data_IF_113998785998
#
_entry.id   IF_113998785998
#
_cell.length_a   1.000
_cell.length_b   1.000
_cell.length_c   1.000
_cell.angle_alpha   90.00
_cell.angle_beta   90.00
_cell.angle_gamma   90.00
#
_symmetry.space_group_name_H-M   'P 1'
#
loop_
_entity.id
_entity.type
_entity.pdbx_description
1 polymer ?
#
# COMPACT_ATOMS: atom_id res chain seq x y z
N UNK A 1 2.18 9.37 -57.72
CA UNK A 1 2.30 10.32 -56.94
C UNK A 1 3.50 10.96 -56.89
N UNK A 2 3.31 12.07 -57.68
CA UNK A 2 4.59 13.51 -57.30
C UNK A 2 4.98 13.46 -56.16
N UNK A 3 6.83 13.59 -56.06
CA UNK A 3 7.10 13.87 -54.86
C UNK A 3 7.54 15.04 -55.10
N UNK A 4 6.91 15.86 -53.56
CA UNK A 4 6.81 17.91 -53.39
C UNK A 4 8.01 17.49 -53.50
N UNK A 5 8.90 18.35 -54.46
CA UNK A 5 10.12 18.67 -54.26
C UNK A 5 10.22 20.10 -52.79
N UNK A 6 10.63 19.39 -51.78
CA UNK A 6 11.24 19.88 -50.75
C UNK A 6 11.73 21.30 -51.19
N UNK A 7 11.47 22.50 -50.76
CA UNK A 7 12.66 23.57 -50.83
C UNK A 7 13.39 23.30 -50.35
N UNK A 8 14.79 22.95 -50.93
CA UNK A 8 15.94 22.54 -49.71
C UNK A 8 16.52 23.71 -48.97
N UNK A 9 15.82 25.09 -48.65
CA UNK A 9 16.66 26.16 -48.22
C UNK A 9 15.87 25.93 -46.99
N UNK A 10 14.86 25.21 -46.34
CA UNK A 10 13.69 25.43 -45.38
C UNK A 10 14.24 24.11 -44.53
N UNK A 11 13.98 24.51 -42.80
CA UNK A 11 14.59 23.69 -42.10
C UNK A 11 13.58 22.48 -41.88
N UNK A 12 13.55 21.34 -41.27
CA UNK A 12 12.30 20.28 -41.01
C UNK A 12 11.38 21.13 -40.77
N UNK A 13 10.26 20.42 -41.34
CA UNK A 13 8.88 20.37 -40.46
C UNK A 13 8.67 21.96 -41.17
N UNK A 14 9.18 22.98 -41.98
CA UNK A 14 9.07 24.07 -42.35
C UNK A 14 8.39 24.26 -43.68
N UNK A 15 7.10 24.41 -44.20
CA UNK A 15 6.93 24.69 -45.73
C UNK A 15 6.31 26.00 -45.85
N UNK A 16 6.75 26.73 -46.91
CA UNK A 16 5.61 27.68 -47.62
C UNK A 16 4.61 27.35 -48.89
N UNK A 17 3.54 27.92 -48.60
CA UNK A 17 2.74 28.22 -48.95
C UNK A 17 2.28 29.06 -50.25
N UNK A 18 2.98 28.84 -51.32
CA UNK A 18 2.72 29.71 -52.31
C UNK A 18 1.69 31.36 -52.77
N UNK A 19 0.49 30.11 -52.62
CA UNK A 19 -1.01 30.43 -52.74
C UNK A 19 -1.16 31.51 -51.74
N UNK A 20 -1.11 31.32 -50.13
CA UNK A 20 -1.08 31.89 -48.96
C UNK A 20 -0.12 32.81 -49.11
N UNK A 21 0.36 33.06 -49.79
CA UNK A 21 2.50 33.79 -49.18
C UNK A 21 2.59 33.45 -47.93
N UNK A 22 2.15 32.80 -47.23
CA UNK A 22 2.21 32.30 -46.02
C UNK A 22 3.21 31.09 -45.04
N UNK A 23 4.06 31.05 -44.38
CA UNK A 23 4.80 30.07 -43.98
C UNK A 23 4.11 29.11 -42.86
N UNK A 24 4.17 28.19 -42.92
CA UNK A 24 3.58 26.75 -41.95
C UNK A 24 4.81 25.61 -41.49
N UNK A 25 4.78 25.51 -39.84
CA UNK A 25 5.19 24.57 -39.47
C UNK A 25 4.51 23.49 -38.87
N UNK A 26 4.65 22.05 -39.00
CA UNK A 26 4.00 20.93 -38.59
C UNK A 26 4.85 20.16 -37.77
N UNK A 27 4.23 20.06 -36.18
CA UNK A 27 4.88 19.73 -35.28
C UNK A 27 4.52 17.71 -35.59
N UNK A 28 6.12 17.34 -35.54
CA UNK A 28 6.95 16.25 -36.23
C UNK A 28 6.04 14.96 -35.25
N UNK A 29 5.25 15.41 -33.62
CA UNK A 29 4.42 14.03 -33.06
C UNK A 29 3.13 14.10 -33.62
N UNK A 30 2.29 15.24 -33.63
CA UNK A 30 0.93 15.49 -33.56
C UNK A 30 0.56 15.66 -35.12
N UNK A 31 1.36 15.88 -35.81
CA UNK A 31 0.87 16.33 -37.45
C UNK A 31 0.12 17.17 -37.26
N UNK A 32 0.38 18.43 -36.15
CA UNK A 32 -0.72 19.23 -36.88
C UNK A 32 -0.29 20.39 -37.19
N UNK A 33 -0.42 21.24 -38.18
CA UNK A 33 0.07 22.28 -38.59
C UNK A 33 -0.10 23.27 -37.87
N UNK A 34 0.39 24.74 -37.70
CA UNK A 34 0.89 25.74 -37.24
C UNK A 34 0.99 26.87 -38.24
N UNK A 35 0.31 27.65 -38.38
CA UNK A 35 0.61 28.73 -39.23
C UNK A 35 1.01 29.80 -38.75
N UNK A 36 2.77 30.33 -39.33
CA UNK A 36 3.09 31.31 -39.15
C UNK A 36 3.27 32.66 -40.27
N UNK A 37 1.92 32.22 -40.50
CA UNK A 37 1.55 33.92 -41.52
C UNK A 37 2.82 34.49 -42.83
N UNK A 38 2.34 34.97 -43.07
CA UNK A 38 3.21 36.08 -43.52
C UNK A 38 4.16 37.04 -43.21
N UNK A 39 5.62 36.13 -42.64
CA UNK A 39 6.70 37.05 -41.88
C UNK A 39 7.75 36.81 -42.87
N UNK A 40 8.76 37.33 -42.75
CA UNK A 40 10.17 37.55 -43.67
C UNK A 40 10.43 35.66 -42.97
N UNK A 41 11.17 35.41 -44.55
CA UNK A 41 11.77 33.93 -44.40
C UNK A 41 12.64 33.58 -43.17
N UNK A 42 13.60 34.60 -42.82
CA UNK A 42 14.33 34.87 -41.30
C UNK A 42 14.00 34.46 -40.14
N UNK A 43 12.98 34.96 -40.21
CA UNK A 43 12.10 34.91 -38.74
C UNK A 43 11.07 33.31 -38.60
N UNK A 44 10.71 32.65 -40.21
CA UNK A 44 10.57 31.45 -40.03
C UNK A 44 11.12 30.41 -39.63
N UNK A 45 12.28 30.69 -40.43
CA UNK A 45 13.07 29.90 -40.36
C UNK A 45 13.78 29.97 -38.74
N UNK A 46 14.45 30.82 -38.00
CA UNK A 46 14.17 31.29 -36.88
C UNK A 46 13.37 30.23 -35.78
N UNK A 47 12.35 30.47 -36.10
CA UNK A 47 10.88 30.30 -34.94
C UNK A 47 11.20 28.43 -34.94
N UNK A 48 11.18 27.59 -36.43
CA UNK A 48 11.13 26.68 -37.10
C UNK A 48 12.24 25.69 -36.67
N UNK A 49 13.38 26.52 -36.50
CA UNK A 49 14.45 26.13 -35.93
C UNK A 49 14.26 25.68 -34.15
N UNK A 50 13.49 26.63 -33.30
CA UNK A 50 13.43 26.97 -31.93
C UNK A 50 12.63 25.71 -31.73
N UNK A 51 11.62 25.44 -32.95
CA UNK A 51 10.62 24.54 -31.95
C UNK A 51 10.83 23.05 -32.22
N UNK A 52 11.81 23.06 -33.21
CA UNK A 52 12.25 21.33 -33.54
C UNK A 52 13.13 21.03 -32.44
N UNK A 53 14.07 22.26 -32.20
CA UNK A 53 15.06 22.12 -30.82
C UNK A 53 14.44 21.69 -29.52
N UNK A 54 12.90 22.67 -29.36
CA UNK A 54 12.14 22.45 -28.21
C UNK A 54 11.80 20.97 -28.02
N UNK A 55 11.46 19.96 -29.05
CA UNK A 55 10.58 19.23 -29.24
C UNK A 55 12.08 18.01 -29.05
N UNK A 56 12.94 18.50 -29.38
CA UNK A 56 14.17 17.16 -29.98
C UNK A 56 14.52 17.18 -28.34
N UNK A 57 14.81 18.39 -27.31
CA UNK A 57 14.66 17.94 -26.09
C UNK A 57 14.17 17.93 -25.19
N UNK A 58 12.93 17.89 -25.54
CA UNK A 58 11.42 17.69 -24.28
C UNK A 58 11.05 16.16 -24.84
N UNK A 59 11.70 15.66 -25.83
CA UNK A 59 11.14 13.97 -26.61
C UNK A 59 12.52 13.21 -26.97
N UNK A 60 12.77 12.43 -25.67
CA UNK A 60 13.51 11.33 -25.83
C UNK A 60 12.96 10.27 -26.79
N UNK A 61 13.01 9.90 -28.40
CA UNK A 61 12.57 8.86 -28.70
C UNK A 61 12.62 7.86 -27.45
N UNK A 62 11.84 6.89 -27.19
CA UNK A 62 11.70 5.62 -27.01
C UNK A 62 12.59 4.66 -28.02
N UNK A 63 13.66 4.28 -27.29
CA UNK A 63 15.09 3.85 -28.39
C UNK A 63 14.00 2.61 -29.01
N UNK A 64 13.87 2.44 -30.31
CA UNK A 64 13.57 1.18 -30.98
C UNK A 64 13.74 -0.09 -30.31
N UNK A 65 14.89 -0.32 -29.97
CA UNK A 65 15.00 -1.78 -29.09
C UNK A 65 14.42 -1.46 -27.54
N UNK A 66 13.53 -0.80 -27.25
CA UNK A 66 12.54 -0.40 -26.16
C UNK A 66 11.01 -1.01 -26.58
N UNK A 67 10.60 -0.58 -27.94
CA UNK A 67 9.75 -0.92 -28.49
C UNK A 67 9.57 -2.07 -29.26
N UNK A 68 10.72 -3.15 -29.58
CA UNK A 68 11.31 -4.33 -29.78
C UNK A 68 11.25 -5.22 -29.13
N UNK A 69 11.54 -4.83 -27.78
CA UNK A 69 11.23 -5.59 -26.61
C UNK A 69 10.22 -6.05 -26.12
N UNK A 70 9.33 -5.36 -26.90
CA UNK A 70 7.70 -5.68 -26.35
C UNK A 70 7.56 -5.20 -25.31
N UNK A 71 7.13 -3.82 -24.85
CA UNK A 71 6.10 -3.59 -23.84
C UNK A 71 5.26 -4.34 -23.21
N UNK A 72 5.38 -5.46 -22.85
CA UNK A 72 4.93 -6.81 -22.03
C UNK A 72 4.24 -5.43 -21.33
N UNK A 73 2.75 -4.72 -21.61
CA UNK A 73 2.84 -3.49 -20.50
C UNK A 73 2.23 -4.00 -19.26
N UNK A 74 3.91 -4.46 -18.23
CA UNK A 74 3.19 -4.84 -17.29
C UNK A 74 2.52 -4.06 -15.78
N UNK A 75 1.56 -4.29 -16.35
CA UNK A 75 0.43 -3.49 -15.41
C UNK A 75 0.83 -3.87 -13.71
N UNK A 76 0.51 -2.90 -13.16
CA UNK A 76 0.00 -3.34 -11.47
C UNK A 76 -0.58 -4.80 -11.12
N UNK A 77 -1.45 -4.96 -11.72
CA UNK A 77 -2.11 -6.30 -11.90
C UNK A 77 -1.06 -7.31 -11.82
N UNK A 78 -0.86 -7.54 -12.93
CA UNK A 78 0.34 -8.50 -12.97
C UNK A 78 1.41 -8.45 -12.25
N UNK A 79 2.38 -7.25 -11.48
CA UNK A 79 3.20 -7.11 -10.71
C UNK A 79 2.08 -8.07 -9.45
N UNK A 80 1.37 -7.22 -8.97
CA UNK A 80 0.40 -8.29 -7.98
C UNK A 80 0.68 -9.79 -8.07
N UNK A 81 0.45 -10.44 -9.04
CA UNK A 81 0.60 -11.74 -9.56
C UNK A 81 1.76 -12.23 -8.77
N UNK A 82 2.63 -11.44 -9.58
CA UNK A 82 4.39 -11.47 -9.16
C UNK A 82 4.46 -11.46 -7.71
N UNK A 83 3.86 -10.14 -6.91
CA UNK A 83 4.33 -9.81 -5.85
C UNK A 83 3.65 -10.87 -4.74
N UNK A 84 2.41 -11.70 -5.24
CA UNK A 84 2.04 -12.32 -3.87
C UNK A 84 2.55 -13.60 -4.03
N UNK A 85 3.83 -14.21 -5.46
CA UNK A 85 4.29 -15.49 -4.98
C UNK A 85 5.92 -14.62 -4.30
N UNK A 86 6.44 -13.54 -4.08
CA UNK A 86 7.37 -13.00 -3.84
C UNK A 86 7.02 -13.37 -1.84
N UNK A 87 6.07 -12.75 -1.88
CA UNK A 87 5.30 -13.33 -0.35
C UNK A 87 5.00 -14.22 0.20
N UNK A 88 5.14 -15.41 -0.63
CA UNK A 88 4.84 -17.05 -0.21
C UNK A 88 6.27 -17.16 0.11
N UNK A 89 7.32 -16.64 -0.22
CA UNK A 89 8.50 -17.06 0.63
C UNK A 89 9.03 -16.34 1.68
N UNK A 90 8.25 -15.05 2.37
CA UNK A 90 8.20 -15.27 3.50
C UNK A 90 7.32 -15.55 4.79
N UNK A 91 7.81 -16.40 5.64
CA UNK A 91 7.34 -17.01 6.57
C UNK A 91 6.42 -15.53 7.42
N UNK A 92 5.13 -15.33 7.21
CA UNK A 92 4.32 -14.60 7.26
C UNK A 92 3.10 -15.64 7.81
N UNK A 93 2.70 -14.76 8.90
CA UNK A 93 1.39 -15.67 9.72
C UNK A 93 0.14 -15.94 8.36
N UNK A 94 -0.94 -16.68 9.11
CA UNK A 94 -1.92 -17.14 7.58
C UNK A 94 -2.96 -15.77 7.80
N UNK A 95 -2.70 -14.62 8.95
CA UNK A 95 -3.50 -13.55 9.01
C UNK A 95 -3.33 -12.40 8.65
N UNK A 96 -2.04 -12.60 8.29
CA UNK A 96 -0.96 -11.47 7.89
C UNK A 96 -1.29 -11.70 6.26
N UNK A 97 -0.93 -12.89 5.82
CA UNK A 97 -1.91 -13.52 4.39
C UNK A 97 -2.90 -12.63 3.79
N UNK A 98 -3.90 -13.14 4.59
CA UNK A 98 -5.36 -12.93 4.63
C UNK A 98 -5.66 -11.17 3.99
N UNK A 99 -4.58 -10.66 5.37
CA UNK A 99 -5.02 -8.99 5.30
C UNK A 99 -4.16 -8.29 4.27
N UNK A 100 -2.98 -9.44 3.76
CA UNK A 100 -2.55 -8.12 2.77
C UNK A 100 -3.19 -8.83 1.18
N UNK A 101 -3.58 -9.75 1.29
CA UNK A 101 -4.67 -10.57 0.02
C UNK A 101 -5.77 -9.19 -0.05
N UNK A 102 -6.37 -8.94 0.82
CA UNK A 102 -7.18 -8.20 0.94
C UNK A 102 -7.57 -6.75 0.20
N UNK A 103 -6.00 -6.35 0.28
CA UNK A 103 -5.33 -5.23 0.62
C UNK A 103 -4.75 -5.03 -0.91
N UNK A 104 -4.11 -5.91 -1.36
CA UNK A 104 -3.72 -5.84 -2.80
C UNK A 104 -5.14 -6.50 -3.63
N UNK A 105 -5.93 -6.67 -3.56
CA UNK A 105 -7.29 -6.78 -4.21
C UNK A 105 -7.65 -5.90 -4.17
N UNK A 106 -8.02 -4.97 -3.56
CA UNK A 106 -8.39 -3.25 -3.17
C UNK A 106 -7.58 -2.27 -4.43
N UNK A 107 -5.85 -2.26 -4.32
CA UNK A 107 -4.75 -1.65 -5.54
C UNK A 107 -5.30 -2.39 -6.51
N UNK A 108 -5.87 -3.98 -6.58
CA UNK A 108 -5.82 -4.29 -8.07
C UNK A 108 -7.18 -3.57 -8.42
N UNK A 109 -8.00 -3.52 -8.36
CA UNK A 109 -9.49 -3.07 -8.15
C UNK A 109 -9.16 -1.33 -8.72
N UNK A 110 -8.91 -0.81 -8.11
CA UNK A 110 -8.20 1.01 -8.19
C UNK A 110 -7.47 1.25 -9.11
N UNK A 111 -6.05 0.21 -9.36
CA UNK A 111 -5.07 0.53 -10.20
C UNK A 111 -4.68 0.43 -11.26
N UNK A 112 -5.15 -1.54 -11.14
CA UNK A 112 -4.32 -2.72 -11.82
C UNK A 112 -4.08 -2.50 -13.46
N UNK A 113 -4.83 -1.69 -14.08
CA UNK A 113 -4.87 -1.63 -15.51
C UNK A 113 -3.81 -0.55 -15.60
N UNK A 114 -3.29 0.47 -14.59
CA UNK A 114 -2.43 1.19 -14.94
C UNK A 114 -0.65 0.19 -15.26
N UNK A 115 -0.32 0.69 -16.35
CA UNK A 115 1.14 0.53 -16.58
C UNK A 115 2.00 0.55 -15.21
N UNK A 116 2.65 -0.42 -14.88
CA UNK A 116 3.79 -0.17 -13.33
C UNK A 116 4.63 1.09 -13.47
N UNK A 117 5.32 0.62 -14.53
CA UNK A 117 6.40 1.58 -14.90
C UNK A 117 5.75 3.54 -14.78
N UNK A 118 4.38 3.56 -14.99
CA UNK A 118 3.91 4.73 -15.31
C UNK A 118 3.12 5.16 -13.96
N UNK A 119 3.25 4.27 -12.82
CA UNK A 119 2.34 4.86 -11.61
C UNK A 119 3.65 6.05 -10.90
N UNK A 120 2.78 7.11 -11.14
CA UNK A 120 3.13 8.38 -10.38
C UNK A 120 2.91 8.19 -8.98
N UNK A 121 3.51 9.14 -7.97
CA UNK A 121 3.27 9.93 -6.82
C UNK A 121 1.81 10.16 -6.36
N UNK A 122 1.38 11.22 -7.67
CA UNK A 122 -0.06 11.35 -8.08
C UNK A 122 -0.92 10.49 -7.65
N UNK A 123 -0.66 8.67 -8.73
CA UNK A 123 -1.57 8.13 -8.47
C UNK A 123 -1.69 7.45 -6.63
N UNK A 124 -0.57 7.28 -6.30
CA UNK A 124 -0.57 6.91 -5.02
C UNK A 124 -1.16 8.07 -4.05
N UNK A 125 -1.12 9.11 -4.03
CA UNK A 125 -1.58 10.68 -3.28
C UNK A 125 -3.37 10.21 -3.59
N UNK A 126 -4.26 10.07 -4.64
CA UNK A 126 -5.23 10.03 -5.52
C UNK A 126 -5.81 8.65 -4.94
N UNK A 127 -5.15 7.68 -4.54
CA UNK A 127 -5.85 6.29 -4.06
C UNK A 127 -6.05 6.20 -2.49
N UNK A 128 -4.72 6.95 -1.79
CA UNK A 128 -4.90 6.96 -0.30
C UNK A 128 -5.67 8.03 0.17
N UNK A 129 -6.10 9.23 -0.92
CA UNK A 129 -7.22 10.86 -0.81
C UNK A 129 -8.66 9.88 -0.11
N UNK A 130 -8.68 8.59 -0.72
CA UNK A 130 -10.16 8.44 -0.57
C UNK A 130 -10.46 8.17 1.27
N UNK A 131 -9.30 7.61 1.98
CA UNK A 131 -9.19 7.08 3.04
C UNK A 131 -9.41 8.28 4.08
N UNK A 132 -8.53 9.14 3.59
CA UNK A 132 -7.54 10.04 4.32
C UNK A 132 -9.45 11.12 4.48
N UNK A 133 -10.01 11.14 3.25
CA UNK A 133 -11.30 12.00 3.43
C UNK A 133 -12.55 11.57 4.29
N UNK A 134 -12.43 10.19 4.06
CA UNK A 134 -13.45 9.40 4.98
C UNK A 134 -12.81 9.53 6.49
N UNK A 135 -12.03 10.16 7.16
CA UNK A 135 -11.30 10.09 8.61
C UNK A 135 -10.86 8.62 8.81
N UNK A 136 -10.48 7.69 7.90
CA UNK A 136 -10.07 6.18 7.89
C UNK A 136 -8.40 6.07 7.57
N UNK A 137 -7.44 7.47 8.69
CA UNK A 137 -6.35 7.18 8.64
C UNK A 137 -5.68 6.18 8.92
N UNK A 138 -6.01 5.37 9.59
CA UNK A 138 -5.22 4.15 9.66
C UNK A 138 -5.09 3.17 8.90
N UNK A 139 -6.13 3.42 7.58
CA UNK A 139 -6.45 2.60 6.98
C UNK A 139 -5.13 2.90 5.67
N UNK A 140 -5.59 4.27 5.68
CA UNK A 140 -4.53 4.61 4.68
C UNK A 140 -3.03 4.30 5.05
N UNK A 141 -2.70 4.55 6.09
CA UNK A 141 -1.44 4.41 6.57
C UNK A 141 -0.83 3.03 6.46
N UNK A 142 -2.11 1.85 6.58
CA UNK A 142 -1.92 0.51 5.94
C UNK A 142 -1.50 0.48 4.54
N UNK A 143 -2.55 0.99 3.83
CA UNK A 143 -2.42 0.80 2.73
C UNK A 143 -0.98 1.44 1.73
N UNK A 144 -0.74 2.46 2.34
CA UNK A 144 0.59 3.51 2.63
C UNK A 144 1.72 2.03 2.69
N UNK A 145 1.70 1.69 3.47
CA UNK A 145 2.68 0.43 3.80
C UNK A 145 2.73 -0.96 3.07
N UNK A 146 1.85 -1.18 2.82
CA UNK A 146 1.72 -2.02 1.71
C UNK A 146 1.93 -2.18 0.57
N UNK A 147 1.67 -0.64 -0.21
CA UNK A 147 2.49 -0.29 -1.29
C UNK A 147 4.05 0.17 -1.40
N UNK A 148 3.99 0.86 -0.35
CA UNK A 148 5.59 1.23 -0.43
C UNK A 148 6.56 -0.12 -0.35
N UNK A 149 6.05 -1.45 0.26
CA UNK A 149 6.59 -2.74 0.01
C UNK A 149 6.72 -3.50 -1.02
N UNK A 150 5.45 -3.35 -1.97
CA UNK A 150 5.13 -3.89 -3.03
C UNK A 150 6.00 -3.10 -4.18
N UNK A 151 6.40 -1.73 -4.40
CA UNK A 151 6.85 -0.91 -4.83
C UNK A 151 8.35 -1.09 -4.60
N UNK A 152 8.88 -1.69 -3.80
CA UNK A 152 10.03 -1.79 -3.47
C UNK A 152 10.56 -2.81 -3.92
N UNK A 153 10.18 -4.29 -4.15
CA UNK A 153 9.88 -5.18 -4.61
C UNK A 153 10.19 -4.90 -5.73
N UNK A 154 9.10 -4.29 -7.00
CA UNK A 154 9.54 -3.58 -7.96
C UNK A 154 10.63 -2.79 -8.50
N UNK A 155 11.65 -2.11 -7.70
CA UNK A 155 13.06 -1.91 -7.72
C UNK A 155 13.46 -2.92 -7.87
N UNK A 156 13.85 -4.06 -6.53
CA UNK A 156 14.50 -5.15 -6.69
C UNK A 156 14.63 -6.28 -8.07
N UNK A 157 13.27 -6.11 -8.49
CA UNK A 157 13.20 -6.89 -9.71
C UNK A 157 13.10 -5.93 -11.01
N UNK A 158 13.77 -4.85 -10.98
CA UNK A 158 14.62 -3.88 -12.42
C UNK A 158 12.96 -3.41 -12.72
N UNK A 159 12.19 -3.24 -12.48
CA UNK A 159 10.44 -3.21 -13.24
C UNK A 159 10.48 -1.60 -13.47
N UNK A 160 10.93 -0.72 -11.73
CA UNK A 160 10.82 0.73 -11.99
C UNK A 160 12.00 1.13 -11.26
N UNK A 161 12.28 2.41 -11.28
CA UNK A 161 13.70 2.97 -10.90
C UNK A 161 13.77 3.42 -9.70
N UNK A 162 12.33 4.23 -8.89
CA UNK A 162 12.02 5.01 -8.03
C UNK A 162 11.10 4.31 -7.83
N UNK A 163 11.10 4.62 -6.10
CA UNK A 163 9.26 4.18 -5.33
C UNK A 163 8.56 5.54 -5.27
N UNK A 164 6.99 5.44 -6.17
CA UNK A 164 6.21 6.38 -6.36
C UNK A 164 5.67 6.66 -4.74
N UNK A 165 5.53 5.49 -3.99
CA UNK A 165 5.37 6.02 -2.34
C UNK A 165 5.68 7.37 -1.70
N UNK A 166 7.37 6.86 -1.88
CA UNK A 166 8.02 7.71 -1.14
C UNK A 166 7.94 8.96 -0.48
N UNK A 167 8.00 9.37 -1.86
CA UNK A 167 7.32 11.46 -1.60
C UNK A 167 6.04 11.57 -1.12
N UNK A 168 5.47 10.54 -0.60
CA UNK A 168 3.79 10.81 -0.04
C UNK A 168 3.65 10.79 1.61
N UNK A 169 2.92 11.50 1.79
CA UNK A 169 2.74 12.22 3.26
C UNK A 169 2.61 10.66 3.99
N UNK A 170 2.80 10.48 5.17
CA UNK A 170 2.64 9.34 6.22
C UNK A 170 1.36 10.02 6.77
N UNK A 171 0.15 9.18 6.94
CA UNK A 171 -1.47 9.81 7.31
C UNK A 171 -1.04 9.47 8.68
N UNK A 172 -1.59 11.20 9.17
CA UNK A 172 -1.35 10.74 11.02
C UNK A 172 -2.45 10.26 11.64
N UNK A 173 -1.89 9.11 12.40
CA UNK A 173 -2.74 8.43 12.88
C UNK A 173 -2.78 8.95 14.59
N UNK A 174 -4.18 9.68 15.06
CA UNK A 174 -4.50 9.63 15.98
C UNK A 174 -4.97 8.41 16.87
N UNK A 175 -3.72 7.93 17.56
CA UNK A 175 -4.22 6.48 19.09
C UNK A 175 -4.59 6.82 20.31
N UNK A 176 -6.15 7.02 19.80
CA UNK A 176 -7.16 7.23 21.04
C UNK A 176 -6.85 5.49 21.86
N UNK A 177 -6.65 6.22 23.01
CA UNK A 177 -6.10 4.85 24.16
C UNK A 177 -7.03 5.20 25.36
N UNK A 178 -8.11 4.23 25.66
CA UNK A 178 -8.56 4.00 26.64
C UNK A 178 -8.12 3.01 27.74
N UNK A 179 -7.58 3.39 29.12
CA UNK A 179 -7.42 2.76 30.14
C UNK A 179 -8.63 1.86 30.08
N UNK A 180 -8.86 1.14 30.59
CA UNK A 180 -10.35 0.01 31.17
C UNK A 180 -10.13 0.34 32.53
N UNK A 181 -11.01 0.65 32.80
CA UNK A 181 -11.34 1.57 34.60
C UNK A 181 -11.74 0.07 35.45
N UNK A 182 -11.36 -0.05 36.63
CA UNK A 182 -11.92 -0.86 37.43
C UNK A 182 -13.38 -0.97 37.68
N UNK A 183 -13.92 0.17 37.81
CA UNK A 183 -15.45 -0.02 37.77
C UNK A 183 -15.87 -0.12 36.44
N UNK A 184 -15.60 0.10 35.26
CA UNK A 184 -15.75 -0.39 33.78
C UNK A 184 -15.91 -2.22 33.75
N UNK A 185 -14.30 -2.80 34.49
CA UNK A 185 -14.48 -4.03 34.35
C UNK A 185 -15.15 -4.80 35.21
N UNK A 186 -15.46 -4.08 36.61
CA UNK A 186 -16.48 -4.79 37.22
C UNK A 186 -18.11 -4.88 37.02
N UNK A 187 -18.36 -4.06 36.43
CA UNK A 187 -19.84 -3.27 35.86
C UNK A 187 -20.09 -4.63 34.79
N UNK A 188 -18.60 -4.64 33.64
CA UNK A 188 -19.23 -5.76 32.09
C UNK A 188 -19.02 -6.64 33.18
N UNK A 189 -17.90 -7.03 33.99
CA UNK A 189 -18.07 -8.64 34.88
C UNK A 189 -19.36 -8.82 35.60
N UNK A 190 -20.03 -8.01 35.99
CA UNK A 190 -21.53 -8.17 36.20
C UNK A 190 -22.39 -8.76 35.60
N UNK A 191 -22.53 -7.74 34.27
CA UNK A 191 -23.26 -8.13 33.53
C UNK A 191 -22.81 -9.20 32.48
N UNK A 192 -21.55 -9.85 32.27
CA UNK A 192 -21.19 -10.97 32.29
C UNK A 192 -21.68 -12.83 33.11
N UNK A 193 -22.30 -12.04 33.91
CA UNK A 193 -23.67 -13.41 34.96
C UNK A 193 -24.38 -13.91 34.27
N UNK A 194 -25.14 -13.58 33.54
CA UNK A 194 -25.99 -13.86 32.22
C UNK A 194 -25.29 -14.64 31.14
N UNK A 195 -24.02 -14.65 30.82
CA UNK A 195 -23.62 -15.58 29.80
C UNK A 195 -23.05 -16.80 29.99
N UNK A 196 -22.54 -17.85 29.28
CA UNK A 196 -22.11 -18.88 29.61
C UNK A 196 -21.22 -18.75 30.74
N UNK A 197 -20.79 -19.38 31.95
CA UNK A 197 -20.28 -19.85 32.74
C UNK A 197 -18.50 -20.04 32.58
N UNK A 198 -18.41 -20.31 31.11
CA UNK A 198 -16.98 -19.84 30.84
C UNK A 198 -16.56 -18.41 30.80
N UNK A 199 -17.51 -17.44 30.10
CA UNK A 199 -17.12 -16.24 29.89
C UNK A 199 -16.79 -15.39 30.72
N UNK A 200 -17.44 -14.84 32.02
CA UNK A 200 -16.76 -14.45 33.36
C UNK A 200 -15.56 -14.67 33.54
N UNK A 201 -14.84 -16.03 33.45
CA UNK A 201 -13.61 -16.64 33.72
C UNK A 201 -12.65 -16.22 32.76
N UNK A 202 -12.97 -16.40 31.67
CA UNK A 202 -11.81 -15.76 30.68
C UNK A 202 -11.81 -14.54 30.82
N UNK A 203 -12.75 -13.53 31.20
CA UNK A 203 -12.06 -12.06 31.51
C UNK A 203 -11.59 -12.17 32.65
N UNK A 204 -12.14 -13.05 33.97
CA UNK A 204 -10.89 -13.10 35.29
C UNK A 204 -9.65 -13.11 34.31
N UNK A 205 -9.61 -14.43 34.07
CA UNK A 205 -8.29 -15.02 33.48
C UNK A 205 -6.96 -14.03 32.72
N UNK A 206 -8.22 -13.29 31.47
CA UNK A 206 -7.34 -12.47 30.75
C UNK A 206 -6.76 -11.06 31.93
N UNK A 207 -7.42 -10.71 32.98
CA UNK A 207 -7.09 -9.71 33.72
C UNK A 207 -6.00 -10.17 34.60
N UNK A 208 -5.90 -11.44 35.00
CA UNK A 208 -4.98 -11.57 35.93
C UNK A 208 -3.81 -11.88 35.06
N UNK A 209 -3.77 -12.08 34.03
CA UNK A 209 -2.34 -12.63 33.35
C UNK A 209 -2.34 -11.84 32.63
N UNK A 210 -3.19 -10.98 31.79
CA UNK A 210 -2.12 -9.44 31.07
C UNK A 210 -2.20 -10.51 29.47
N UNK A 211 -2.28 -11.49 28.95
CA UNK A 211 -2.65 -12.06 27.99
C UNK A 211 -3.22 -12.31 26.86
N UNK A 212 -3.10 -11.89 25.96
CA UNK A 212 -3.93 -11.43 24.60
C UNK A 212 -4.96 -12.89 24.36
N UNK A 213 -6.02 -12.44 24.08
CA UNK A 213 -6.94 -13.19 23.41
C UNK A 213 -6.86 -14.47 22.90
N UNK A 214 -5.82 -14.26 21.75
CA UNK A 214 -5.26 -15.33 21.09
C UNK A 214 -4.48 -16.72 21.96
N UNK A 215 -3.60 -16.04 22.79
CA UNK A 215 -3.14 -16.81 23.71
C UNK A 215 -3.87 -17.60 25.22
N UNK A 216 -4.99 -16.76 25.39
CA UNK A 216 -5.93 -17.36 26.69
C UNK A 216 -6.77 -18.47 26.30
N UNK A 217 -6.96 -18.24 24.98
CA UNK A 217 -7.77 -19.40 23.94
C UNK A 217 -6.98 -20.93 23.83
N UNK A 218 -5.78 -20.69 24.09
CA UNK A 218 -4.83 -22.07 23.63
C UNK A 218 -4.86 -21.87 24.96
N UNK A 219 -4.45 -21.99 25.71
CA UNK A 219 -4.16 -22.73 27.25
C UNK A 219 -4.79 -23.39 27.46
N UNK A 220 -3.85 -24.30 27.93
CA UNK A 220 -4.15 -25.65 28.57
C UNK A 220 -4.16 -26.06 30.23
N UNK A 221 -4.79 -26.72 30.34
CA UNK A 221 -4.77 -27.31 32.00
C UNK A 221 -3.67 -28.14 31.76
N UNK A 222 -2.56 -28.78 30.75
CA UNK A 222 -1.51 -29.36 31.20
C UNK A 222 -0.26 -28.28 31.32
N UNK A 223 -0.50 -26.81 30.73
CA UNK A 223 0.20 -26.12 30.90
C UNK A 223 0.19 -25.24 32.84
N UNK A 224 -0.28 -25.54 33.37
CA UNK A 224 -0.20 -25.85 34.85
C UNK A 224 0.53 -26.67 35.47
N UNK A 225 1.97 -26.34 36.00
CA UNK A 225 2.53 -27.86 36.61
C UNK A 225 3.62 -26.65 37.63
N UNK A 226 4.19 -27.34 38.59
CA UNK A 226 5.17 -26.76 39.28
C UNK A 226 4.94 -25.37 40.17
N UNK A 227 3.75 -25.10 40.22
CA UNK A 227 3.00 -24.35 40.81
C UNK A 227 2.66 -22.77 39.94
N UNK A 228 3.24 -22.81 38.29
CA UNK A 228 2.75 -21.83 37.24
C UNK A 228 2.06 -22.51 36.03
N UNK A 229 1.63 -21.22 35.71
CA UNK A 229 0.89 -21.28 34.39
C UNK A 229 2.27 -21.24 33.49
N UNK A 230 2.39 -21.90 32.52
CA UNK A 230 3.43 -21.76 31.21
C UNK A 230 2.66 -21.52 30.05
N UNK A 231 3.03 -19.88 29.07
CA UNK A 231 2.18 -19.26 28.30
C UNK A 231 3.16 -19.50 27.37
N UNK A 232 3.22 -19.79 26.36
CA UNK A 232 3.82 -19.39 24.69
C UNK A 232 2.95 -18.48 24.33
N UNK A 233 3.53 -17.49 23.95
CA UNK A 233 2.69 -16.41 23.18
C UNK A 233 2.82 -16.17 21.68
N UNK A 234 2.03 -16.90 21.32
CA UNK A 234 1.27 -16.55 19.23
C UNK A 234 2.11 -15.68 18.84
N UNK A 235 1.73 -14.79 18.94
CA UNK A 235 2.42 -13.71 18.06
C UNK A 235 3.87 -13.15 18.28
N UNK A 236 4.60 -13.88 19.59
CA UNK A 236 6.03 -13.07 19.68
C UNK A 236 6.85 -14.29 20.05
N UNK A 237 6.04 -15.25 20.17
CA UNK A 237 7.15 -16.66 20.37
C UNK A 237 7.47 -16.92 21.83
N UNK A 238 7.26 -15.43 22.61
CA UNK A 238 7.63 -15.39 23.92
C UNK A 238 7.49 -16.40 25.32
N UNK A 239 8.07 -17.39 25.77
CA UNK A 239 7.71 -18.26 27.11
C UNK A 239 7.53 -17.37 28.42
N UNK A 240 6.61 -17.73 29.23
CA UNK A 240 6.12 -16.91 30.22
C UNK A 240 5.89 -18.21 30.90
N UNK A 241 6.30 -17.92 32.48
CA UNK A 241 6.16 -18.70 33.67
C UNK A 241 5.34 -17.61 34.49
N UNK A 242 4.12 -17.87 34.66
CA UNK A 242 3.09 -16.90 35.59
C UNK A 242 2.88 -17.71 36.77
N UNK A 243 3.37 -17.14 38.08
CA UNK A 243 3.04 -17.99 39.42
C UNK A 243 1.55 -18.26 39.78
N UNK A 244 0.78 -19.37 40.10
CA UNK A 244 -0.06 -19.45 40.44
C UNK A 244 -0.56 -18.37 42.02
N UNK A 245 0.45 -17.78 42.29
CA UNK A 245 0.29 -17.14 43.49
C UNK A 245 0.15 -15.42 43.20
N UNK A 246 0.22 -15.09 41.72
CA UNK A 246 0.06 -14.00 41.30
C UNK A 246 -1.70 -13.71 42.21
N UNK A 247 -1.25 -12.34 42.28
CA UNK A 247 -2.81 -12.67 43.14
C UNK A 247 -2.87 -10.65 42.31
N UNK A 248 -3.70 -10.35 42.20
CA UNK A 248 -4.42 -8.75 41.28
C UNK A 248 -4.75 -8.00 43.01
N UNK A 249 -3.94 -6.99 43.31
CA UNK A 249 -4.56 -6.21 44.78
C UNK A 249 -5.67 -5.85 44.38
N UNK A 250 -6.47 -4.87 43.52
CA UNK A 250 -7.36 -4.26 43.28
C UNK A 250 -8.98 -5.04 42.80
N UNK A 251 -8.59 -6.49 42.85
CA UNK A 251 -9.77 -6.99 42.64
C UNK A 251 -9.54 -8.77 43.35
N UNK A 252 -8.58 -8.66 44.36
CA UNK A 252 -8.58 -9.70 45.10
C UNK A 252 -8.36 -11.52 44.01
N UNK A 253 -8.95 -11.17 43.01
CA UNK A 253 -8.25 -12.51 42.14
C UNK A 253 -6.72 -12.97 42.26
N UNK A 254 -6.77 -14.07 42.79
CA UNK A 254 -5.92 -15.07 42.72
C UNK A 254 -5.77 -15.99 41.20
N UNK A 255 -4.40 -16.42 40.32
CA UNK A 255 -4.64 -16.67 39.02
C UNK A 255 -4.73 -18.29 39.66
N UNK A 256 -4.21 -18.90 40.46
CA UNK A 256 -4.81 -20.31 41.06
C UNK A 256 -6.27 -20.91 41.24
N UNK A 257 -7.04 -19.85 42.10
CA UNK A 257 -8.30 -19.80 41.94
C UNK A 257 -9.44 -19.84 41.08
N UNK A 258 -9.12 -18.57 39.97
CA UNK A 258 -9.67 -18.59 38.61
C UNK A 258 -9.20 -20.05 37.91
N UNK A 259 -8.45 -20.42 37.80
CA UNK A 259 -7.88 -21.21 36.99
C UNK A 259 -8.37 -22.97 37.61
N UNK A 260 -8.67 -23.04 38.80
CA UNK A 260 -9.52 -24.01 39.61
C UNK A 260 -10.71 -23.97 39.56
N UNK A 261 -11.46 -22.24 39.21
CA UNK A 261 -12.83 -22.27 38.32
C UNK A 261 -13.27 -22.39 37.26
N UNK A 262 -12.15 -22.19 36.47
CA UNK A 262 -11.87 -23.24 34.98
C UNK A 262 -11.98 -24.14 34.76
N UNK A 263 -11.64 -25.12 35.51
CA UNK A 263 -11.55 -26.71 35.81
C UNK A 263 -12.69 -27.07 36.28
N UNK A 264 -13.77 -26.63 36.73
CA UNK A 264 -14.94 -26.97 37.27
C UNK A 264 -16.42 -26.39 35.77
N UNK A 265 -15.80 -25.51 35.34
CA UNK A 265 -16.74 -25.52 34.56
C UNK A 265 -16.67 -26.01 32.95
N UNK A 266 -15.37 -26.76 32.86
CA UNK A 266 -14.55 -27.68 31.54
C UNK A 266 -15.11 -28.68 31.69
N UNK A 267 -15.37 -29.65 32.96
CA UNK A 267 -16.25 -30.56 33.35
C UNK A 267 -17.89 -30.82 32.91
#
# INVERSE_FOLDING_TARGET
MSRKKYDANLPRNLTYRKASKSFFWRNPLTDKEFPLGQIARRDAITQAIEANNFIAQNHTPVALIEKLKGTDSFTVSAWIDRYEVLLQRRSLSVNTYKIRGNQLATVREKMGEIILAEVTTRHIAKFLESWITEGKNTMAGAMRSVLSDMFREAIVEGHIVKNPVEATRIPEIKVARERLQLETYNATRAAAEHMPAWFPLAMDLALVTGQRREDIVNMKFSDVFDNRLYVTQIKTGMKIAIPLSLTLRATGLRLGTVIDRCRLVSR
#
